data_IF_001997576060
#
_entry.id   IF_001997576060
#
_cell.length_a   1.000
_cell.length_b   1.000
_cell.length_c   1.000
_cell.angle_alpha   90.00
_cell.angle_beta   90.00
_cell.angle_gamma   90.00
#
_symmetry.space_group_name_H-M   'P 1'
#
loop_
_entity.id
_entity.type
_entity.pdbx_description
1 polymer ?
#
# COMPACT_ATOMS: atom_id res chain seq x y z
N UNK A 1 -31.46 59.53 -28.47
CA UNK A 1 -30.79 59.83 -29.69
C UNK A 1 -29.76 59.35 -29.69
N UNK A 2 -29.06 58.36 -30.38
CA UNK A 2 -29.17 58.08 -31.69
C UNK A 2 -28.15 58.75 -32.94
N UNK A 3 -27.94 58.17 -33.89
CA UNK A 3 -27.14 56.56 -34.49
C UNK A 3 -25.97 56.99 -35.02
N UNK A 4 -25.30 55.72 -35.19
CA UNK A 4 -24.38 55.40 -36.25
C UNK A 4 -22.96 55.80 -36.69
N UNK A 5 -22.03 55.05 -36.24
CA UNK A 5 -21.32 53.53 -37.16
C UNK A 5 -20.70 53.94 -38.21
N UNK A 6 -19.03 53.19 -38.37
CA UNK A 6 -18.67 52.63 -39.48
C UNK A 6 -17.47 52.20 -39.55
N UNK A 7 -17.02 50.98 -40.32
CA UNK A 7 -16.13 50.25 -40.42
C UNK A 7 -14.81 49.95 -39.86
N UNK A 8 -14.21 49.09 -39.61
CA UNK A 8 -12.43 48.60 -39.99
C UNK A 8 -12.49 48.48 -41.31
N UNK A 9 -11.10 48.77 -41.26
CA UNK A 9 -10.32 48.00 -41.87
C UNK A 9 -8.86 46.75 -41.37
N UNK A 10 -8.41 46.06 -42.25
CA UNK A 10 -7.17 45.20 -41.73
C UNK A 10 -5.99 45.45 -41.04
N UNK A 11 -5.47 44.91 -40.25
CA UNK A 11 -4.11 44.69 -39.97
C UNK A 11 -3.28 43.78 -39.33
N UNK A 12 -2.53 42.93 -40.20
CA UNK A 12 -2.22 41.68 -39.77
C UNK A 12 -0.87 41.20 -38.40
N UNK A 13 -1.39 39.95 -37.56
CA UNK A 13 -0.02 40.22 -36.79
C UNK A 13 -0.43 38.16 -36.61
N UNK A 14 0.22 37.49 -37.54
CA UNK A 14 0.65 36.27 -37.09
C UNK A 14 2.14 35.77 -37.09
N UNK A 15 2.69 36.08 -35.72
CA UNK A 15 4.26 35.10 -35.58
C UNK A 15 4.08 34.79 -34.32
N UNK A 16 3.76 33.97 -33.82
CA UNK A 16 4.09 33.06 -32.61
C UNK A 16 3.98 31.99 -32.53
N UNK A 17 3.98 30.69 -33.42
CA UNK A 17 3.82 29.47 -33.02
C UNK A 17 4.83 28.62 -33.93
N UNK A 18 6.26 28.39 -33.98
CA UNK A 18 7.09 27.94 -35.10
C UNK A 18 8.46 28.00 -34.08
N UNK A 19 8.24 27.44 -32.97
CA UNK A 19 9.46 27.21 -32.08
C UNK A 19 9.42 25.99 -31.00
N UNK A 20 8.67 24.75 -31.55
CA UNK A 20 8.53 23.90 -30.74
C UNK A 20 8.44 22.62 -31.49
N UNK A 21 8.75 22.67 -32.55
CA UNK A 21 8.94 21.29 -33.57
C UNK A 21 9.75 20.82 -34.35
N UNK A 22 11.17 21.18 -34.15
CA UNK A 22 12.62 20.95 -34.56
C UNK A 22 13.49 20.41 -33.99
N UNK A 23 12.95 19.62 -32.60
CA UNK A 23 14.32 18.96 -32.11
C UNK A 23 13.63 17.21 -31.65
N UNK A 24 13.02 16.41 -32.48
CA UNK A 24 12.74 15.11 -32.43
C UNK A 24 12.76 14.35 -33.74
N UNK A 25 13.86 14.05 -34.40
CA UNK A 25 14.22 13.45 -35.06
C UNK A 25 15.62 13.23 -35.18
N UNK A 26 15.91 12.93 -34.95
CA UNK A 26 17.50 11.49 -35.24
C UNK A 26 17.84 10.49 -33.95
N UNK A 27 18.77 9.39 -35.06
CA UNK A 27 19.18 7.98 -34.45
C UNK A 27 18.57 7.13 -33.89
N UNK A 28 18.24 6.43 -34.42
CA UNK A 28 17.80 4.82 -34.42
C UNK A 28 18.48 3.69 -35.04
N UNK A 29 19.04 3.05 -34.78
CA UNK A 29 19.59 1.85 -35.36
C UNK A 29 21.42 2.18 -36.03
N UNK A 30 22.61 0.99 -35.98
CA UNK A 30 22.98 0.09 -35.17
C UNK A 30 23.96 -0.03 -35.85
N UNK A 31 25.26 -0.92 -34.68
CA UNK A 31 25.74 -1.67 -35.38
C UNK A 31 26.27 -2.40 -33.76
N UNK A 32 26.89 -3.78 -34.75
CA UNK A 32 27.51 -4.67 -33.45
C UNK A 32 28.76 -5.54 -33.26
N UNK A 33 29.23 -5.10 -31.77
CA UNK A 33 30.41 -6.21 -31.94
C UNK A 33 30.07 -7.27 -30.17
N UNK A 34 31.15 -7.81 -30.16
CA UNK A 34 30.63 -8.91 -29.48
C UNK A 34 32.11 -9.59 -28.60
N UNK A 35 32.04 -9.69 -27.37
CA UNK A 35 32.95 -10.78 -26.45
C UNK A 35 32.58 -10.63 -25.06
N UNK A 36 32.04 -11.62 -24.41
CA UNK A 36 32.43 -12.90 -24.10
C UNK A 36 33.68 -12.77 -23.08
N UNK A 37 33.93 -13.36 -21.95
CA UNK A 37 33.66 -14.37 -21.47
C UNK A 37 34.30 -14.04 -19.85
N UNK A 38 33.67 -14.81 -18.49
CA UNK A 38 31.95 -15.68 -18.49
C UNK A 38 32.42 -15.99 -16.61
N UNK A 39 31.20 -16.54 -16.31
CA UNK A 39 31.22 -16.74 -15.00
C UNK A 39 29.95 -16.58 -13.75
N UNK A 40 29.35 -18.01 -13.02
CA UNK A 40 28.26 -17.91 -12.35
C UNK A 40 28.67 -17.81 -10.80
N UNK A 41 28.08 -16.48 -10.02
CA UNK A 41 27.14 -17.10 -8.78
C UNK A 41 28.18 -17.65 -7.24
N UNK A 42 26.81 -17.59 -6.54
CA UNK A 42 26.90 -18.73 -5.70
C UNK A 42 27.50 -17.85 -3.95
N UNK A 43 27.25 -17.56 -3.15
CA UNK A 43 26.61 -17.67 -1.94
C UNK A 43 27.77 -17.85 -1.06
N UNK A 44 27.96 -17.15 0.22
CA UNK A 44 28.46 -16.82 1.30
C UNK A 44 28.54 -17.91 2.04
N UNK A 45 30.13 -18.32 3.21
CA UNK A 45 29.95 -19.33 4.42
C UNK A 45 31.09 -18.99 4.98
N UNK A 46 30.73 -17.92 5.90
CA UNK A 46 30.98 -18.66 7.29
C UNK A 46 32.32 -18.42 7.96
N UNK A 47 33.21 -17.91 8.86
CA UNK A 47 33.84 -17.40 9.91
C UNK A 47 34.83 -19.03 10.19
N UNK A 48 36.03 -18.55 10.49
CA UNK A 48 36.84 -19.16 11.67
C UNK A 48 38.17 -19.12 10.86
N UNK A 49 39.20 -18.05 11.71
CA UNK A 49 40.16 -18.36 12.97
C UNK A 49 41.39 -18.97 12.67
N UNK A 50 42.15 -18.38 12.11
CA UNK A 50 43.58 -18.32 12.91
C UNK A 50 44.09 -17.11 12.51
N UNK A 51 44.88 -16.61 14.05
CA UNK A 51 45.67 -16.96 15.09
C UNK A 51 47.44 -17.57 14.70
N UNK A 52 48.37 -16.40 14.26
CA UNK A 52 49.27 -16.70 14.79
C UNK A 52 50.35 -15.40 14.57
N UNK A 53 51.29 -15.06 15.51
CA UNK A 53 51.24 -13.40 15.90
C UNK A 53 52.94 -13.16 15.31
N UNK A 54 53.40 -12.48 14.37
CA UNK A 54 54.39 -12.39 13.93
C UNK A 54 55.00 -10.88 14.18
N UNK A 55 56.01 -10.56 15.08
CA UNK A 55 56.35 -9.85 15.96
C UNK A 55 56.39 -8.31 15.55
N UNK A 56 55.91 -7.18 15.42
CA UNK A 56 56.40 -6.00 15.68
C UNK A 56 57.77 -5.34 15.01
N UNK A 57 57.88 -4.79 13.89
CA UNK A 57 58.69 -3.66 13.65
C UNK A 57 57.43 -2.17 13.80
N UNK A 58 57.72 -1.30 14.73
CA UNK A 58 56.54 0.09 14.81
C UNK A 58 56.40 1.03 14.02
N UNK A 59 55.33 1.70 13.02
CA UNK A 59 55.35 2.87 12.37
C UNK A 59 54.14 3.56 12.99
N UNK A 60 54.28 4.19 12.75
CA UNK A 60 53.26 4.91 13.74
C UNK A 60 51.74 4.83 13.22
N UNK A 61 50.29 4.47 13.13
CA UNK A 61 49.18 5.12 12.78
C UNK A 61 48.72 6.56 12.97
N UNK A 62 48.56 7.21 12.63
CA UNK A 62 47.73 8.47 12.58
C UNK A 62 46.48 8.09 12.80
N UNK A 63 46.05 8.62 14.10
CA UNK A 63 45.04 8.15 14.78
C UNK A 63 44.02 9.58 14.18
N UNK A 64 42.84 8.78 12.90
CA UNK A 64 42.01 9.68 12.46
C UNK A 64 40.94 9.42 13.71
N UNK A 65 40.66 10.51 14.57
CA UNK A 65 39.66 10.50 15.41
C UNK A 65 38.33 10.25 14.90
N UNK A 66 37.20 9.19 15.05
CA UNK A 66 36.05 9.53 14.33
C UNK A 66 36.06 10.51 15.42
N UNK A 67 35.09 11.61 14.09
CA UNK A 67 34.05 12.58 15.17
C UNK A 67 33.43 12.27 16.24
N UNK A 68 33.99 12.67 17.52
CA UNK A 68 32.58 12.84 18.69
C UNK A 68 31.16 13.38 18.20
N UNK A 69 30.49 13.04 18.40
CA UNK A 69 28.89 13.43 18.44
C UNK A 69 29.28 14.48 19.85
N UNK A 70 29.52 15.86 18.84
CA UNK A 70 29.02 17.08 19.75
C UNK A 70 27.61 16.34 20.76
N UNK A 71 27.90 15.94 21.71
CA UNK A 71 26.49 16.17 22.88
C UNK A 71 26.53 17.36 23.04
N UNK A 72 25.82 18.25 22.66
CA UNK A 72 25.56 19.48 22.49
C UNK A 72 25.29 19.56 24.23
N UNK A 73 25.60 20.26 25.02
CA UNK A 73 25.19 20.30 26.51
C UNK A 73 24.12 21.16 26.54
N UNK A 74 22.97 20.91 26.86
CA UNK A 74 21.61 21.25 27.06
C UNK A 74 21.70 22.49 27.91
N UNK A 75 21.67 23.77 27.35
CA UNK A 75 22.28 24.75 28.04
C UNK A 75 21.34 25.22 29.42
N UNK A 76 21.22 24.98 30.84
CA UNK A 76 20.05 25.66 31.63
C UNK A 76 19.87 26.93 31.30
N UNK A 77 17.90 27.44 31.39
CA UNK A 77 17.51 28.10 31.33
C UNK A 77 18.31 29.62 32.23
N UNK A 78 18.38 30.78 31.63
CA UNK A 78 19.02 31.62 32.16
C UNK A 78 17.92 31.92 33.07
N UNK A 79 18.63 32.25 35.16
CA UNK A 79 17.54 32.36 35.58
C UNK A 79 16.75 33.31 35.48
N UNK A 80 15.16 33.49 35.66
CA UNK A 80 14.28 34.95 35.24
C UNK A 80 14.18 34.79 33.76
N UNK A 81 14.09 33.79 33.17
CA UNK A 81 13.63 33.38 31.48
C UNK A 81 12.59 32.09 31.79
N UNK A 82 12.70 31.88 32.68
CA UNK A 82 11.76 30.57 33.17
C UNK A 82 10.13 31.05 32.57
N UNK A 83 9.50 30.48 31.64
CA UNK A 83 8.61 30.90 30.84
C UNK A 83 7.27 29.99 31.87
N UNK A 84 6.52 30.67 32.47
CA UNK A 84 5.23 30.34 32.66
C UNK A 84 3.67 30.68 31.89
N UNK A 85 3.71 31.05 30.69
CA UNK A 85 3.00 31.60 29.95
C UNK A 85 3.35 31.93 28.71
N UNK A 86 2.29 31.21 27.79
CA UNK A 86 3.05 30.98 26.32
C UNK A 86 2.58 32.65 26.03
N UNK A 87 3.46 33.45 25.42
CA UNK A 87 3.06 35.39 25.09
C UNK A 87 3.41 35.27 23.91
N UNK A 88 3.75 36.89 23.06
CA UNK A 88 4.22 37.23 22.12
C UNK A 88 5.62 37.31 22.39
N UNK A 89 6.12 37.23 23.38
CA UNK A 89 7.74 37.70 23.60
C UNK A 89 8.41 36.59 23.22
N UNK A 90 7.58 35.25 23.34
CA UNK A 90 8.31 33.93 23.28
C UNK A 90 8.69 33.96 21.52
N UNK A 91 7.83 35.02 21.10
CA UNK A 91 8.27 34.91 19.35
C UNK A 91 9.57 35.37 18.91
N UNK A 92 10.08 35.93 19.91
CA UNK A 92 11.59 36.96 19.66
C UNK A 92 12.40 36.14 20.36
N UNK A 93 12.55 34.78 20.92
CA UNK A 93 13.05 33.77 21.53
C UNK A 93 14.43 33.17 20.78
N UNK A 94 15.74 33.01 20.76
CA UNK A 94 16.16 32.48 19.89
C UNK A 94 15.77 30.52 20.26
N UNK A 95 16.39 29.88 19.47
CA UNK A 95 16.08 28.04 18.94
C UNK A 95 16.29 27.74 20.12
N UNK A 96 18.05 27.84 20.55
CA UNK A 96 18.13 27.46 21.82
C UNK A 96 17.50 27.97 23.32
N UNK A 97 17.06 29.38 23.46
CA UNK A 97 16.58 29.73 24.60
C UNK A 97 14.84 29.10 24.90
N UNK A 98 14.27 28.72 23.27
CA UNK A 98 13.12 27.80 23.85
C UNK A 98 13.29 26.23 24.26
N UNK A 99 14.20 25.76 23.84
CA UNK A 99 14.74 24.63 23.81
C UNK A 99 15.19 24.36 25.29
N UNK A 100 15.79 25.60 25.67
CA UNK A 100 16.25 25.73 27.36
C UNK A 100 14.87 26.03 28.68
N UNK A 101 14.18 26.67 27.90
CA UNK A 101 13.20 27.67 29.02
C UNK A 101 11.71 27.29 28.63
N UNK A 102 10.78 26.80 27.93
CA UNK A 102 9.76 26.38 27.70
C UNK A 102 9.44 24.89 28.23
N UNK A 103 8.81 24.30 28.62
CA UNK A 103 8.22 23.22 29.40
C UNK A 103 6.90 22.88 28.49
N UNK A 104 7.27 21.53 28.24
CA UNK A 104 5.82 20.49 27.26
C UNK A 104 4.72 20.83 27.99
N UNK A 105 4.73 20.69 29.28
CA UNK A 105 3.71 20.86 30.08
C UNK A 105 2.62 22.11 29.90
N UNK A 106 3.25 23.09 29.88
CA UNK A 106 3.00 24.91 29.68
C UNK A 106 2.79 24.50 28.20
N UNK A 107 3.04 24.03 27.28
CA UNK A 107 2.69 24.02 25.87
C UNK A 107 1.38 22.99 25.77
N UNK A 108 1.37 22.04 26.48
CA UNK A 108 0.06 21.22 26.16
C UNK A 108 -1.05 21.97 26.91
N UNK A 109 -1.06 23.07 28.20
CA UNK A 109 -1.94 23.47 28.98
C UNK A 109 -2.20 24.68 28.46
N UNK A 110 -1.60 25.13 27.29
CA UNK A 110 -1.70 26.81 26.66
C UNK A 110 -1.24 26.61 25.33
N UNK A 111 -1.88 25.68 24.57
CA UNK A 111 -1.79 25.05 23.23
C UNK A 111 -2.53 25.87 22.06
N UNK A 112 -3.79 26.39 22.63
CA UNK A 112 -4.75 27.91 22.07
C UNK A 112 -4.11 29.01 21.90
N UNK A 113 -3.03 29.33 22.74
CA UNK A 113 -2.18 30.60 22.67
C UNK A 113 -0.96 30.03 21.75
N UNK A 114 -0.30 28.87 21.50
CA UNK A 114 0.39 28.63 21.02
C UNK A 114 0.24 28.60 19.65
N UNK A 115 -1.22 28.45 18.94
CA UNK A 115 -2.01 28.60 17.95
C UNK A 115 -2.42 30.32 17.82
N UNK A 116 -2.24 30.93 18.51
CA UNK A 116 -2.39 32.32 18.75
C UNK A 116 -1.85 33.12 18.10
N UNK A 117 -0.33 33.07 18.23
CA UNK A 117 1.43 33.48 18.27
C UNK A 117 1.81 33.14 17.05
N UNK A 118 1.82 33.85 15.85
CA UNK A 118 2.96 33.35 14.89
C UNK A 118 4.24 33.07 14.85
N UNK A 119 4.30 32.14 15.89
CA UNK A 119 5.56 31.31 15.99
C UNK A 119 5.93 30.61 14.38
N UNK A 120 7.62 30.67 14.02
CA UNK A 120 8.50 30.02 13.02
C UNK A 120 8.20 28.57 13.06
N UNK A 121 8.59 27.97 11.43
CA UNK A 121 8.23 26.25 11.79
C UNK A 121 9.50 25.70 12.50
N UNK A 122 10.62 26.76 12.70
CA UNK A 122 11.64 26.11 14.23
C UNK A 122 11.15 26.41 15.11
N UNK A 123 10.70 27.36 15.45
CA UNK A 123 10.11 27.67 16.91
C UNK A 123 9.41 26.60 17.12
N UNK A 124 8.41 26.32 16.14
CA UNK A 124 7.15 25.39 16.54
C UNK A 124 7.47 23.75 16.28
N UNK A 125 8.79 22.89 15.45
CA UNK A 125 9.56 22.04 15.56
C UNK A 125 9.94 21.89 16.67
N UNK A 126 10.41 22.69 17.81
CA UNK A 126 11.11 23.06 19.15
C UNK A 126 10.17 22.55 20.04
N UNK A 127 8.76 23.61 20.11
CA UNK A 127 7.84 23.00 20.41
C UNK A 127 7.06 21.43 20.62
N UNK A 128 7.11 21.03 19.10
CA UNK A 128 7.08 19.74 18.79
C UNK A 128 7.49 18.49 19.72
N UNK A 129 8.83 18.73 19.78
CA UNK A 129 9.86 18.47 20.37
C UNK A 129 9.93 18.12 21.88
N UNK A 130 9.43 19.24 22.56
CA UNK A 130 8.94 19.20 24.40
C UNK A 130 7.70 18.34 24.38
N UNK A 131 6.34 18.72 23.13
CA UNK A 131 4.97 18.06 23.61
C UNK A 131 5.64 16.70 23.30
N UNK A 132 6.79 16.02 22.54
CA UNK A 132 7.20 14.43 22.32
C UNK A 132 7.88 14.31 23.49
N UNK A 133 9.04 15.08 24.12
CA UNK A 133 9.70 14.71 24.92
C UNK A 133 8.11 14.60 26.25
N UNK A 134 7.56 15.59 26.27
CA UNK A 134 6.21 14.87 27.69
C UNK A 134 5.43 14.01 27.45
N UNK A 135 4.96 13.67 26.20
CA UNK A 135 4.16 12.49 25.92
C UNK A 135 4.61 11.43 24.86
N UNK A 136 5.58 10.99 25.01
CA UNK A 136 6.20 9.80 24.86
C UNK A 136 5.36 8.86 24.26
N UNK A 137 4.23 8.52 24.61
CA UNK A 137 3.23 7.46 24.27
C UNK A 137 2.06 8.10 23.31
N UNK A 138 2.02 9.53 22.89
CA UNK A 138 1.22 10.04 22.26
C UNK A 138 -0.17 10.83 22.85
N UNK A 139 -0.06 12.22 21.96
CA UNK A 139 -0.94 13.32 22.95
C UNK A 139 -2.07 13.01 23.22
N UNK A 140 -2.83 13.22 24.36
CA UNK A 140 -4.01 13.02 25.03
C UNK A 140 -5.06 13.76 24.52
N UNK A 141 -6.36 13.09 24.14
CA UNK A 141 -7.68 13.92 23.42
C UNK A 141 -7.78 15.33 23.56
N UNK A 142 -7.81 16.04 24.75
CA UNK A 142 -7.21 17.09 25.65
C UNK A 142 -6.50 18.20 24.93
N UNK A 143 -5.51 17.26 24.40
CA UNK A 143 -4.60 18.20 23.74
C UNK A 143 -5.16 18.17 22.44
N UNK A 144 -5.31 16.90 21.76
CA UNK A 144 -5.46 17.24 20.32
C UNK A 144 -6.42 18.12 19.86
N UNK A 145 -7.37 17.91 21.00
CA UNK A 145 -8.36 19.20 20.31
C UNK A 145 -8.57 20.71 20.29
N UNK A 146 -7.00 20.98 20.57
CA UNK A 146 -6.72 21.97 20.59
C UNK A 146 -5.85 22.18 19.74
N UNK A 147 -5.25 21.68 19.32
CA UNK A 147 -4.03 21.37 18.31
C UNK A 147 -3.99 23.03 17.15
N UNK A 148 -5.24 22.43 16.85
CA UNK A 148 -5.88 23.69 15.57
C UNK A 148 -4.74 23.73 14.53
N UNK A 149 -3.98 24.74 14.34
CA UNK A 149 -2.68 25.32 13.11
C UNK A 149 -1.48 24.04 13.76
N UNK A 150 -1.33 23.89 14.65
CA UNK A 150 -0.66 23.05 15.63
C UNK A 150 -0.61 21.65 14.81
N UNK A 151 -1.55 21.41 14.44
CA UNK A 151 -1.99 19.99 13.46
C UNK A 151 -0.87 20.09 12.53
N UNK A 152 -0.36 21.02 11.90
CA UNK A 152 0.74 21.12 10.57
C UNK A 152 1.82 20.58 10.60
N UNK A 153 2.28 21.08 11.80
CA UNK A 153 3.96 20.28 12.30
C UNK A 153 3.85 18.40 12.73
N UNK A 154 2.67 17.99 13.21
CA UNK A 154 2.26 16.04 13.39
C UNK A 154 2.74 15.64 12.04
N UNK A 155 3.59 14.78 12.36
CA UNK A 155 3.61 13.45 11.46
C UNK A 155 2.90 12.28 11.40
N UNK A 156 2.12 11.41 10.52
CA UNK A 156 1.07 10.30 10.65
C UNK A 156 1.92 9.39 11.39
N UNK A 157 3.18 9.29 11.98
CA UNK A 157 3.73 8.62 12.59
C UNK A 157 3.51 8.84 14.05
N UNK A 158 3.11 10.18 14.37
CA UNK A 158 2.46 10.83 15.92
C UNK A 158 1.23 10.53 16.02
N UNK A 159 0.87 10.40 15.15
CA UNK A 159 -1.13 10.49 14.89
C UNK A 159 -1.22 8.91 15.18
N UNK A 160 -0.17 7.89 14.77
CA UNK A 160 -0.58 6.46 15.15
C UNK A 160 -0.63 6.31 16.89
N UNK A 161 0.45 6.91 17.35
CA UNK A 161 0.44 6.76 18.71
C UNK A 161 -0.82 7.36 19.97
N UNK A 162 -1.44 8.32 19.22
CA UNK A 162 -2.55 9.22 19.50
C UNK A 162 -4.11 7.76 19.84
N UNK A 163 -4.71 8.48 21.20
CA UNK A 163 -6.32 7.76 20.56
C UNK A 163 -7.25 9.20 20.85
N UNK A 164 -7.73 9.12 19.69
CA UNK A 164 -9.09 10.02 19.34
C UNK A 164 -10.10 9.16 19.31
N UNK A 165 -11.41 9.37 20.08
CA UNK A 165 -12.31 8.99 20.03
C UNK A 165 -13.63 9.84 20.08
N UNK A 166 -13.36 11.47 19.77
CA UNK A 166 -14.75 12.30 19.07
C UNK A 166 -14.26 13.13 18.13
N UNK A 167 -15.67 12.49 17.43
CA UNK A 167 -15.50 12.38 15.89
C UNK A 167 -15.69 14.20 15.52
N UNK A 168 -15.78 14.79 16.36
CA UNK A 168 -15.47 16.55 17.01
C UNK A 168 -14.16 17.35 16.52
N UNK A 169 -13.44 15.90 17.28
CA UNK A 169 -11.86 16.04 16.97
C UNK A 169 -11.30 15.97 15.94
N UNK A 170 -11.71 14.93 15.22
CA UNK A 170 -11.81 14.66 13.73
C UNK A 170 -12.12 15.59 13.04
N UNK A 171 -13.40 16.43 13.03
CA UNK A 171 -13.68 17.40 11.97
C UNK A 171 -12.81 18.64 11.92
N UNK A 172 -12.66 18.93 13.03
CA UNK A 172 -11.95 20.42 13.63
C UNK A 172 -10.14 20.61 13.27
N UNK A 173 -9.40 19.01 13.06
CA UNK A 173 -8.40 18.93 12.37
C UNK A 173 -8.35 18.74 10.93
N UNK A 174 -9.56 17.83 10.45
CA UNK A 174 -9.96 17.92 8.83
C UNK A 174 -10.55 19.17 8.18
N UNK A 175 -11.09 20.58 9.13
CA UNK A 175 -11.23 21.31 8.89
C UNK A 175 -9.94 22.51 8.51
N UNK A 176 -8.66 22.02 9.10
CA UNK A 176 -7.46 22.77 9.51
C UNK A 176 -6.80 22.36 8.66
N UNK A 177 -6.68 20.78 7.94
CA UNK A 177 -5.92 20.37 6.83
C UNK A 177 -6.65 20.94 5.20
N UNK A 178 -7.88 21.12 5.43
CA UNK A 178 -8.56 21.47 4.03
C UNK A 178 -7.63 22.40 3.15
N UNK A 179 -7.45 21.75 1.63
CA UNK A 179 -6.50 22.50 0.96
C UNK A 179 -4.76 22.53 1.23
N UNK A 180 -4.86 21.56 2.02
CA UNK A 180 -3.25 21.85 2.32
C UNK A 180 -3.01 20.04 2.26
N UNK A 181 -0.86 20.27 1.77
CA UNK A 181 -1.07 18.65 1.56
C UNK A 181 -1.20 17.79 2.63
N UNK A 182 -1.92 17.44 3.09
CA UNK A 182 -2.27 16.90 4.65
C UNK A 182 -2.62 15.38 4.40
N UNK A 183 -2.54 14.80 3.30
CA UNK A 183 -3.39 13.62 2.90
C UNK A 183 -2.95 12.21 3.85
N UNK A 184 -1.68 12.12 4.08
CA UNK A 184 -1.17 11.56 4.96
C UNK A 184 -1.34 11.30 6.34
N UNK A 185 -1.11 12.50 6.99
CA UNK A 185 -1.53 12.88 8.14
C UNK A 185 -3.61 12.63 8.04
N UNK A 186 -3.78 12.89 7.30
CA UNK A 186 -5.69 13.12 7.28
C UNK A 186 -5.92 11.07 7.53
N UNK A 187 -5.10 10.57 6.37
CA UNK A 187 -4.79 8.62 6.15
C UNK A 187 -4.99 8.55 7.76
N UNK A 188 -4.23 8.69 8.50
CA UNK A 188 -3.56 8.30 9.91
C UNK A 188 -4.40 8.52 10.67
N UNK A 189 -5.41 9.98 10.71
CA UNK A 189 -6.26 10.20 11.90
C UNK A 189 -7.74 9.38 11.30
N UNK A 190 -7.74 9.36 9.97
CA UNK A 190 -8.95 8.35 10.00
C UNK A 190 -8.94 7.18 10.44
N UNK A 191 -7.38 6.62 10.30
CA UNK A 191 -7.51 5.03 10.72
C UNK A 191 -7.31 4.99 12.34
N UNK A 192 -6.76 6.22 12.75
CA UNK A 192 -7.13 5.80 14.43
C UNK A 192 -8.45 6.42 15.39
N UNK A 193 -8.91 6.90 14.41
CA UNK A 193 -10.55 6.94 14.96
C UNK A 193 -11.48 5.70 14.88
N UNK A 194 -10.97 5.43 13.51
CA UNK A 194 -12.15 4.00 13.23
C UNK A 194 -11.59 2.52 14.05
N UNK A 195 -10.11 2.56 14.53
CA UNK A 195 -9.22 1.29 15.22
C UNK A 195 -10.08 1.99 16.27
N UNK A 196 -10.31 3.09 17.13
CA UNK A 196 -10.93 3.15 17.93
C UNK A 196 -12.54 3.10 18.33
N UNK A 197 -13.02 2.46 17.41
CA UNK A 197 -14.61 2.11 17.42
C UNK A 197 -15.54 3.00 16.65
N UNK A 198 -14.69 4.11 15.89
CA UNK A 198 -15.13 5.42 15.98
C UNK A 198 -16.62 5.14 14.18
N UNK A 199 -17.25 5.85 14.11
CA UNK A 199 -17.94 6.13 13.09
C UNK A 199 -18.27 7.40 12.54
N UNK A 200 -17.71 7.58 11.41
CA UNK A 200 -18.25 8.60 10.55
C UNK A 200 -19.32 9.04 9.82
N UNK A 201 -19.23 10.61 10.41
CA UNK A 201 -21.25 10.60 9.97
C UNK A 201 -20.88 11.05 8.31
N UNK A 202 -22.13 11.26 7.84
CA UNK A 202 -22.02 11.62 6.22
C UNK A 202 -21.18 12.93 5.73
N UNK A 203 -21.44 13.66 6.91
CA UNK A 203 -20.80 14.95 6.47
C UNK A 203 -19.48 15.18 6.34
N UNK A 204 -18.42 13.81 7.27
CA UNK A 204 -17.24 13.66 7.43
C UNK A 204 -17.03 12.86 6.97
N UNK A 205 -17.73 12.17 5.49
CA UNK A 205 -17.44 11.57 4.24
C UNK A 205 -17.04 12.68 3.40
N UNK A 206 -18.49 13.28 3.01
CA UNK A 206 -18.38 14.43 2.19
C UNK A 206 -17.67 15.47 2.74
N UNK A 207 -16.45 15.73 3.22
CA UNK A 207 -15.62 16.25 3.69
C UNK A 207 -14.41 16.10 3.21
N UNK A 208 -14.19 14.43 3.45
CA UNK A 208 -13.09 13.91 3.03
C UNK A 208 -12.86 13.21 1.66
N UNK A 209 -14.08 13.53 0.33
CA UNK A 209 -13.65 13.95 -1.11
C UNK A 209 -12.72 14.92 -1.26
N UNK A 210 -12.60 16.06 -0.50
CA UNK A 210 -11.94 17.48 -0.72
C UNK A 210 -10.11 16.60 -0.28
N UNK A 211 -9.73 15.47 -0.21
CA UNK A 211 -8.67 15.06 0.02
C UNK A 211 -8.08 13.71 -0.81
N UNK A 212 -6.82 13.35 -0.77
CA UNK A 212 -6.84 12.55 -1.85
C UNK A 212 -7.09 10.90 -1.14
N UNK A 213 -7.85 10.32 -1.62
CA UNK A 213 -8.46 9.23 -1.29
C UNK A 213 -7.65 7.62 -0.21
N UNK A 214 -6.63 7.75 0.11
CA UNK A 214 -5.55 6.87 0.69
C UNK A 214 -6.29 6.53 2.06
N UNK A 215 -7.46 7.08 2.42
CA UNK A 215 -8.31 6.63 3.36
C UNK A 215 -9.20 5.44 3.24
N UNK A 216 -9.42 5.15 2.10
CA UNK A 216 -10.68 4.29 1.67
C UNK A 216 -10.54 2.72 2.20
N UNK A 217 -9.21 2.05 2.32
CA UNK A 217 -9.22 1.14 2.83
C UNK A 217 -9.76 0.77 4.46
N UNK A 218 -9.33 2.08 5.39
CA UNK A 218 -9.97 1.93 6.47
C UNK A 218 -11.24 1.82 6.95
N UNK A 219 -12.14 2.44 5.82
CA UNK A 219 -13.32 2.14 5.74
C UNK A 219 -14.34 1.11 5.69
N UNK A 220 -15.30 0.79 7.00
CA UNK A 220 -16.11 -0.62 6.86
C UNK A 220 -16.78 -0.43 5.48
N UNK A 221 -16.99 -1.31 5.26
CA UNK A 221 -18.23 -1.85 3.85
C UNK A 221 -19.38 -1.05 3.84
N UNK A 222 -20.12 -0.16 4.67
CA UNK A 222 -21.30 0.07 5.21
C UNK A 222 -21.05 1.76 5.04
N UNK A 223 -19.83 2.38 6.11
CA UNK A 223 -19.13 3.76 5.38
C UNK A 223 -18.91 3.40 4.08
N UNK A 224 -17.92 3.13 3.81
CA UNK A 224 -17.01 2.81 2.15
C UNK A 224 -18.84 2.63 1.04
N UNK A 225 -19.67 2.00 1.55
CA UNK A 225 -20.94 1.98 0.46
C UNK A 225 -21.58 4.07 0.55
N UNK A 226 -21.51 4.29 1.54
CA UNK A 226 -21.58 5.58 1.74
C UNK A 226 -20.99 6.94 1.15
N UNK A 227 -19.48 6.42 0.67
CA UNK A 227 -18.45 7.43 0.02
C UNK A 227 -19.28 7.82 -1.41
N UNK A 228 -18.78 8.87 -1.85
CA UNK A 228 -19.37 9.35 -3.39
C UNK A 228 -18.24 8.61 -4.25
N UNK A 229 -19.07 9.19 -5.02
CA UNK A 229 -18.12 8.27 -6.77
C UNK A 229 -17.00 9.19 -7.29
N UNK A 230 -16.93 10.19 -6.62
CA UNK A 230 -15.75 11.15 -7.18
C UNK A 230 -14.64 10.75 -6.74
N UNK A 231 -14.39 10.02 -5.12
CA UNK A 231 -13.28 9.52 -5.01
C UNK A 231 -12.73 8.53 -5.74
N UNK A 232 -13.35 7.89 -6.56
CA UNK A 232 -13.14 6.51 -7.17
C UNK A 232 -12.46 7.11 -8.79
N UNK A 233 -12.34 8.58 -9.17
CA UNK A 233 -11.36 8.99 -9.95
C UNK A 233 -10.40 9.89 -9.65
N UNK A 234 -10.19 9.59 -8.49
CA UNK A 234 -8.66 10.33 -8.20
C UNK A 234 -7.93 9.07 -7.25
N UNK A 235 -8.47 8.32 -6.47
CA UNK A 235 -7.73 6.67 -6.68
C UNK A 235 -6.95 6.00 -7.11
N UNK A 236 -6.07 6.07 -7.12
CA UNK A 236 -4.34 5.68 -7.78
C UNK A 236 -4.12 3.71 -6.86
N UNK A 237 -3.47 2.34 -7.58
CA UNK A 237 -3.04 1.86 -7.11
C UNK A 237 -2.77 1.03 -5.93
N UNK A 238 -1.79 2.09 -5.70
CA UNK A 238 -1.27 2.50 -4.25
C UNK A 238 -2.39 2.57 -2.88
N UNK A 239 -3.25 3.18 -2.59
CA UNK A 239 -4.18 3.76 -2.17
C UNK A 239 -5.42 2.82 -1.85
N UNK A 240 -5.33 1.31 -2.49
CA UNK A 240 -6.09 0.44 -2.77
C UNK A 240 -5.50 -0.82 -2.39
N UNK A 241 -3.79 -0.57 -2.03
CA UNK A 241 -3.18 -1.89 -1.57
C UNK A 241 -3.38 -2.64 -0.20
N UNK A 242 -4.13 -1.91 0.83
CA UNK A 242 -4.58 -2.25 1.96
C UNK A 242 -5.90 -2.64 2.12
N UNK A 243 -6.27 -2.63 1.17
CA UNK A 243 -8.17 -2.70 0.60
C UNK A 243 -8.32 -4.42 0.93
N UNK A 244 -9.13 -4.90 2.05
CA UNK A 244 -9.97 -6.69 2.20
C UNK A 244 -11.00 -6.39 0.62
N UNK A 245 -10.86 -7.82 0.48
CA UNK A 245 -11.89 -8.15 -0.70
C UNK A 245 -13.58 -7.52 -0.57
N UNK A 246 -13.79 -7.63 0.45
CA UNK A 246 -14.81 -7.12 0.26
C UNK A 246 -15.45 -5.83 0.13
N UNK A 247 -14.31 -4.82 0.57
CA UNK A 247 -14.03 -3.21 0.30
C UNK A 247 -13.54 -3.00 -1.27
N UNK A 248 -12.97 -3.87 -1.86
CA UNK A 248 -12.51 -3.95 -3.51
C UNK A 248 -14.06 -4.13 -4.18
N UNK A 249 -14.57 -5.08 -3.60
CA UNK A 249 -16.05 -5.26 -4.25
C UNK A 249 -17.29 -3.86 -4.20
N UNK A 250 -16.82 -3.14 -3.20
CA UNK A 250 -18.00 -2.26 -3.15
C UNK A 250 -17.37 -1.10 -3.91
N UNK A 251 -15.96 -1.03 -4.08
CA UNK A 251 -14.95 0.02 -4.79
C UNK A 251 -15.56 -0.14 -6.28
N UNK A 252 -15.25 -1.57 -6.60
CA UNK A 252 -15.19 -1.82 -8.14
C UNK A 252 -16.66 -1.88 -8.44
N UNK A 253 -17.81 -2.21 -7.66
CA UNK A 253 -18.85 -1.49 -8.20
C UNK A 253 -19.02 0.03 -8.31
N UNK A 254 -18.63 0.91 -7.44
CA UNK A 254 -18.99 2.46 -7.91
C UNK A 254 -17.93 2.73 -9.04
N UNK A 255 -17.14 2.40 -9.57
CA UNK A 255 -15.94 2.25 -10.44
C UNK A 255 -16.69 2.00 -11.86
N UNK A 256 -17.52 0.81 -11.36
CA UNK A 256 -18.35 0.43 -12.79
C UNK A 256 -19.29 1.59 -12.91
N UNK A 257 -19.93 2.42 -12.24
CA UNK A 257 -20.79 3.65 -12.52
C UNK A 257 -20.45 4.50 -12.72
N UNK A 258 -18.81 5.09 -11.82
CA UNK A 258 -18.18 6.22 -12.15
C UNK A 258 -17.80 6.21 -13.66
N UNK A 259 -17.37 5.19 -14.01
CA UNK A 259 -16.64 5.09 -15.42
C UNK A 259 -17.97 4.66 -16.88
N UNK A 260 -19.21 4.54 -16.60
CA UNK A 260 -19.81 3.69 -17.29
C UNK A 260 -20.34 4.56 -18.88
N UNK A 261 -19.80 5.45 -19.08
CA UNK A 261 -19.57 6.50 -20.10
C UNK A 261 -18.52 6.54 -20.86
N UNK A 262 -17.57 5.27 -20.74
CA UNK A 262 -15.92 5.18 -20.90
C UNK A 262 -16.23 4.13 -21.65
N UNK A 263 -15.25 3.52 -22.59
CA UNK A 263 -15.54 2.07 -23.44
C UNK A 263 -13.62 2.10 -23.62
N UNK A 264 -13.75 0.64 -24.08
CA UNK A 264 -11.98 0.01 -24.79
C UNK A 264 -11.34 0.57 -23.50
N UNK A 265 -10.18 0.83 -24.23
CA UNK A 265 -8.98 0.81 -23.59
C UNK A 265 -8.72 2.19 -22.68
N UNK A 266 -9.84 3.04 -22.60
CA UNK A 266 -9.64 4.45 -21.69
C UNK A 266 -10.45 3.73 -20.83
N UNK A 267 -11.38 3.09 -20.83
CA UNK A 267 -12.43 2.07 -19.36
C UNK A 267 -12.06 1.24 -19.21
N UNK A 268 -10.77 0.96 -20.02
CA UNK A 268 -10.13 -0.52 -19.12
C UNK A 268 -8.71 0.06 -18.20
N UNK A 269 -8.23 0.90 -19.19
CA UNK A 269 -7.27 1.91 -18.00
C UNK A 269 -7.73 2.26 -16.81
N UNK A 270 -9.00 3.43 -16.67
CA UNK A 270 -9.63 3.29 -15.18
C UNK A 270 -10.28 2.55 -14.58
N UNK A 271 -11.00 1.43 -14.97
CA UNK A 271 -11.23 0.10 -13.97
C UNK A 271 -10.19 -0.40 -13.16
N UNK A 272 -8.88 -0.62 -14.29
CA UNK A 272 -7.83 -1.52 -13.55
C UNK A 272 -7.68 -1.37 -12.51
N UNK A 273 -7.78 -0.28 -11.59
CA UNK A 273 -7.02 -0.18 -10.13
C UNK A 273 -8.37 -1.72 -9.53
N UNK A 274 -9.53 -1.48 -10.00
CA UNK A 274 -10.31 -1.94 -9.16
C UNK A 274 -10.55 -3.39 -9.22
N UNK A 275 -10.19 -4.06 -10.12
CA UNK A 275 -10.45 -5.41 -10.68
C UNK A 275 -10.02 -6.36 -9.35
N UNK A 276 -9.69 -6.20 -8.63
CA UNK A 276 -9.64 -7.42 -7.10
C UNK A 276 -10.90 -7.87 -7.03
N UNK A 277 -11.36 -6.63 -6.96
CA UNK A 277 -13.20 -6.90 -6.74
C UNK A 277 -14.06 -7.35 -7.49
N UNK A 278 -13.87 -7.57 -8.92
CA UNK A 278 -14.07 -7.73 -9.70
C UNK A 278 -15.05 -9.07 -9.84
N UNK A 279 -16.27 -9.35 -10.66
CA UNK A 279 -17.04 -10.93 -10.40
C UNK A 279 -16.33 -11.60 -12.00
N UNK A 280 -16.46 -13.07 -12.20
CA UNK A 280 -16.08 -13.79 -13.43
C UNK A 280 -16.78 -12.87 -14.24
N UNK A 281 -18.17 -12.91 -14.37
CA UNK A 281 -19.27 -12.08 -15.20
C UNK A 281 -18.43 -10.96 -16.03
N UNK A 282 -17.84 -9.82 -14.91
CA UNK A 282 -17.16 -8.69 -15.43
C UNK A 282 -16.03 -8.75 -15.80
N UNK A 283 -15.59 -9.69 -15.67
CA UNK A 283 -14.07 -10.12 -16.19
C UNK A 283 -14.33 -10.42 -17.91
N UNK A 284 -15.44 -11.13 -17.95
CA UNK A 284 -16.60 -11.78 -19.67
C UNK A 284 -16.58 -10.61 -20.21
N UNK A 285 -17.15 -9.35 -19.20
CA UNK A 285 -17.49 -7.88 -20.30
C UNK A 285 -16.32 -7.41 -20.63
N UNK A 286 -15.28 -7.67 -20.23
CA UNK A 286 -14.03 -7.04 -20.75
C UNK A 286 -13.52 -7.94 -22.15
N UNK A 287 -13.55 -9.51 -22.39
CA UNK A 287 -13.13 -10.01 -23.07
C UNK A 287 -13.46 -9.59 -24.73
N UNK A 288 -14.92 -8.54 -24.74
CA UNK A 288 -15.26 -8.12 -26.42
C UNK A 288 -14.28 -6.88 -26.65
N UNK A 289 -14.31 -6.35 -25.50
CA UNK A 289 -13.57 -4.81 -25.51
C UNK A 289 -12.04 -4.89 -26.01
N UNK A 290 -11.57 -6.03 -26.89
CA UNK A 290 -9.75 -5.99 -27.30
C UNK A 290 -9.29 -5.04 -26.29
N UNK A 291 -8.94 -5.42 -24.94
CA UNK A 291 -8.02 -4.80 -24.10
C UNK A 291 -6.73 -5.76 -23.50
N UNK A 292 -5.96 -5.33 -23.29
CA UNK A 292 -4.29 -5.99 -23.02
C UNK A 292 -4.70 -5.98 -21.34
N UNK A 293 -4.69 -6.90 -20.56
CA UNK A 293 -4.42 -7.11 -19.41
C UNK A 293 -2.81 -7.30 -19.73
N UNK A 294 -2.23 -7.02 -18.33
CA UNK A 294 -0.80 -7.69 -17.86
C UNK A 294 -0.80 -8.62 -17.10
N UNK A 295 0.20 -9.58 -16.83
CA UNK A 295 0.01 -10.16 -15.54
C UNK A 295 0.31 -9.99 -14.55
N UNK A 296 0.92 -8.98 -14.32
CA UNK A 296 0.61 -7.87 -12.64
C UNK A 296 -0.85 -7.75 -12.23
N UNK A 297 -1.43 -7.27 -13.08
CA UNK A 297 -2.88 -6.94 -13.19
C UNK A 297 -3.77 -8.53 -12.65
N UNK A 298 -3.29 -9.16 -13.81
CA UNK A 298 -4.23 -10.66 -13.80
C UNK A 298 -3.70 -11.43 -12.70
N UNK A 299 -2.78 -11.51 -11.79
CA UNK A 299 -2.49 -11.68 -10.26
C UNK A 299 -2.89 -11.25 -9.71
N UNK A 300 -3.24 -10.29 -9.39
CA UNK A 300 -3.97 -9.64 -8.51
C UNK A 300 -5.59 -10.15 -8.42
N UNK A 301 -6.17 -10.76 -9.38
CA UNK A 301 -7.46 -10.91 -9.96
C UNK A 301 -7.73 -12.34 -8.34
N UNK A 302 -8.60 -12.31 -7.80
CA UNK A 302 -9.43 -13.72 -6.67
C UNK A 302 -9.38 -15.15 -7.78
N UNK A 303 -8.89 -15.65 -6.75
CA UNK A 303 -8.60 -17.64 -7.16
C UNK A 303 -10.06 -17.54 -7.91
N UNK A 304 -11.29 -17.10 -7.32
CA UNK A 304 -12.73 -17.88 -7.39
C UNK A 304 -12.86 -17.28 -8.57
N UNK A 305 -12.58 -16.08 -8.96
CA UNK A 305 -12.94 -14.90 -10.00
C UNK A 305 -12.00 -15.53 -11.61
N UNK A 306 -11.07 -16.17 -11.45
CA UNK A 306 -9.95 -16.87 -12.37
C UNK A 306 -10.29 -17.87 -12.85
N UNK A 307 -10.41 -19.13 -11.77
CA UNK A 307 -10.34 -20.51 -12.32
C UNK A 307 -11.66 -20.50 -12.81
N UNK A 308 -12.90 -20.09 -12.77
CA UNK A 308 -14.03 -20.27 -13.98
C UNK A 308 -13.46 -19.69 -15.42
N UNK A 309 -12.68 -18.94 -15.75
CA UNK A 309 -12.10 -18.55 -16.70
C UNK A 309 -11.38 -19.55 -17.71
N UNK A 310 -12.23 -20.00 -19.62
CA UNK A 310 -11.64 -20.69 -20.06
C UNK A 310 -10.15 -20.46 -20.74
N UNK A 311 -9.44 -21.04 -21.33
CA UNK A 311 -8.15 -20.74 -22.64
C UNK A 311 -8.51 -19.48 -23.72
N UNK A 312 -9.89 -18.87 -24.05
CA UNK A 312 -10.26 -18.66 -24.94
C UNK A 312 -10.39 -17.31 -24.24
N UNK A 313 -11.05 -17.45 -23.32
CA UNK A 313 -11.41 -15.66 -22.43
C UNK A 313 -9.79 -15.07 -21.88
N UNK A 314 -8.97 -16.15 -21.37
CA UNK A 314 -7.83 -15.93 -21.64
C UNK A 314 -7.29 -15.06 -22.19
N UNK A 315 -6.39 -15.97 -23.51
CA UNK A 315 -6.51 -15.66 -24.71
C UNK A 315 -6.85 -14.14 -25.05
N UNK A 316 -8.05 -13.81 -24.85
CA UNK A 316 -8.46 -12.87 -24.92
C UNK A 316 -8.11 -11.07 -24.21
N UNK A 317 -7.75 -11.77 -22.75
CA UNK A 317 -7.55 -10.77 -21.95
C UNK A 317 -6.47 -10.45 -21.53
N UNK A 318 -5.47 -11.58 -22.07
CA UNK A 318 -3.82 -11.14 -21.73
C UNK A 318 -3.19 -10.03 -23.38
N UNK A 319 -4.39 -11.01 -24.47
CA UNK A 319 -3.91 -10.26 -25.59
C UNK A 319 -1.85 -10.74 -25.90
N UNK A 320 -1.81 -9.43 -26.30
CA UNK A 320 0.03 -9.76 -26.32
C UNK A 320 1.02 -10.41 -25.28
N UNK A 321 0.34 -9.96 -24.21
CA UNK A 321 1.14 -10.63 -22.70
C UNK A 321 0.96 -11.93 -22.54
N UNK A 322 0.36 -12.96 -23.27
CA UNK A 322 0.18 -14.30 -23.19
C UNK A 322 1.11 -15.07 -22.49
N UNK A 323 2.19 -14.74 -23.13
CA UNK A 323 3.41 -15.79 -23.45
C UNK A 323 3.88 -15.65 -21.36
N UNK A 324 3.30 -14.32 -20.59
CA UNK A 324 4.05 -14.38 -19.52
C UNK A 324 3.45 -15.42 -18.64
N UNK A 325 2.33 -15.81 -19.07
CA UNK A 325 1.93 -17.29 -18.24
C UNK A 325 2.74 -18.38 -17.89
N UNK A 326 4.11 -18.29 -19.18
CA UNK A 326 4.67 -19.44 -18.95
C UNK A 326 5.69 -19.00 -18.33
N UNK A 327 6.22 -17.60 -17.45
CA UNK A 327 7.10 -16.88 -16.50
C UNK A 327 6.58 -17.17 -15.32
N UNK A 328 5.04 -17.06 -15.45
CA UNK A 328 4.27 -17.42 -13.59
C UNK A 328 3.97 -18.94 -13.90
N UNK A 329 4.15 -19.64 -14.51
CA UNK A 329 3.30 -21.05 -14.63
C UNK A 329 3.31 -21.48 -12.83
N UNK A 330 4.89 -21.41 -12.29
CA UNK A 330 4.61 -22.06 -11.03
C UNK A 330 3.72 -20.79 -9.85
N UNK A 331 3.43 -19.89 -10.18
CA UNK A 331 2.78 -18.75 -8.98
C UNK A 331 1.50 -19.01 -9.08
N UNK A 332 0.75 -19.28 -8.03
CA UNK A 332 -0.24 -18.68 -7.70
C UNK A 332 -0.43 -16.88 -7.60
N UNK A 333 -2.40 -16.91 -8.44
CA UNK A 333 -3.21 -17.58 -8.90
C UNK A 333 -2.68 -18.20 -10.13
N UNK A 334 -2.18 -17.96 -10.74
CA UNK A 334 -1.73 -18.50 -12.73
C UNK A 334 -1.15 -20.14 -13.16
N UNK A 335 -0.59 -20.59 -11.61
CA UNK A 335 -0.43 -21.93 -11.80
C UNK A 335 -1.58 -22.79 -11.48
N UNK A 336 -2.31 -22.24 -10.67
CA UNK A 336 -3.75 -22.58 -10.02
C UNK A 336 -4.94 -23.12 -11.31
N UNK A 337 -4.92 -21.73 -12.18
CA UNK A 337 -5.84 -21.94 -13.59
C UNK A 337 -5.58 -22.64 -14.36
N UNK A 338 -4.08 -22.58 -14.42
CA UNK A 338 -3.60 -23.94 -15.17
C UNK A 338 -3.76 -25.55 -14.97
N UNK A 339 -3.98 -25.25 -13.70
CA UNK A 339 -4.33 -27.20 -13.63
C UNK A 339 -5.51 -27.06 -13.35
N UNK A 340 -6.94 -26.00 -13.89
CA UNK A 340 -8.25 -26.46 -13.85
C UNK A 340 -8.27 -26.50 -15.25
N UNK A 341 -7.46 -26.07 -16.11
CA UNK A 341 -7.80 -26.16 -17.78
C UNK A 341 -7.52 -28.01 -18.31
N UNK A 342 -7.95 -28.80 -18.82
CA UNK A 342 -7.65 -29.84 -19.89
C UNK A 342 -6.01 -29.47 -20.82
N UNK A 343 -5.18 -30.44 -20.53
CA UNK A 343 -4.07 -30.10 -21.34
C UNK A 343 -4.34 -29.72 -22.63
N UNK A 344 -5.13 -30.55 -23.48
CA UNK A 344 -5.54 -30.29 -25.01
C UNK A 344 -5.95 -28.81 -25.05
N UNK A 345 -6.60 -28.47 -24.00
CA UNK A 345 -7.04 -26.63 -24.75
C UNK A 345 -5.59 -25.93 -23.81
N UNK A 346 -4.88 -26.14 -22.97
CA UNK A 346 -3.61 -25.22 -22.90
C UNK A 346 -2.72 -25.55 -24.24
N UNK A 347 -2.31 -27.03 -24.80
CA UNK A 347 -1.40 -27.21 -25.56
C UNK A 347 -1.69 -26.13 -26.66
N UNK A 348 -3.30 -25.66 -27.02
CA UNK A 348 -3.29 -24.78 -27.75
C UNK A 348 -3.02 -23.86 -27.85
N UNK A 349 -2.75 -23.11 -26.89
CA UNK A 349 -2.02 -21.70 -26.61
C UNK A 349 -0.14 -21.62 -26.99
N UNK A 350 0.02 -22.57 -27.13
CA UNK A 350 1.78 -23.00 -28.13
C UNK A 350 2.80 -22.23 -27.05
N UNK A 351 2.60 -22.59 -25.58
CA UNK A 351 3.39 -22.09 -24.54
C UNK A 351 4.17 -23.36 -23.73
N UNK A 352 3.98 -24.27 -24.10
CA UNK A 352 4.40 -25.47 -23.22
C UNK A 352 4.13 -25.50 -22.08
N UNK A 353 2.87 -24.87 -21.54
CA UNK A 353 2.11 -25.29 -20.26
C UNK A 353 1.94 -26.42 -19.78
N UNK A 354 2.46 -26.54 -18.65
CA UNK A 354 2.25 -28.16 -18.15
C UNK A 354 1.60 -28.35 -16.73
N UNK A 355 0.69 -29.18 -16.30
CA UNK A 355 0.04 -29.30 -15.43
C UNK A 355 -1.69 -29.39 -15.28
N UNK A 356 -2.20 -29.08 -16.73
CA UNK A 356 -3.87 -29.43 -17.23
C UNK A 356 -4.10 -30.73 -16.95
N UNK A 357 -5.62 -30.76 -16.65
CA UNK A 357 -6.00 -32.15 -16.38
C UNK A 357 -5.70 -33.34 -17.51
N UNK A 358 -5.29 -34.01 -17.23
CA UNK A 358 -4.57 -34.90 -18.93
C UNK A 358 -6.10 -35.70 -19.59
N UNK A 359 -5.14 -35.81 -21.35
CA UNK A 359 -6.40 -36.07 -21.95
C UNK A 359 -5.86 -37.45 -22.15
N UNK A 360 -7.14 -37.94 -21.71
CA UNK A 360 -7.77 -39.39 -21.87
C UNK A 360 -8.08 -39.50 -20.37
N UNK A 361 -7.87 -41.11 -20.10
CA UNK A 361 -8.34 -42.02 -19.03
C UNK A 361 -7.18 -42.00 -17.73
N UNK A 362 -7.16 -41.88 -16.69
CA UNK A 362 -6.01 -43.07 -15.97
C UNK A 362 -6.27 -44.27 -15.92
N UNK A 363 -5.44 -44.90 -16.47
CA UNK A 363 -5.00 -46.75 -15.85
C UNK A 363 -4.51 -47.00 -14.40
N UNK A 364 -6.07 -47.06 -13.52
CA UNK A 364 -5.25 -47.33 -12.73
C UNK A 364 -5.17 -48.49 -12.18
N UNK A 365 -3.64 -49.34 -12.13
CA UNK A 365 -3.35 -50.42 -12.25
C UNK A 365 -3.60 -50.99 -10.71
N UNK A 366 -5.24 -51.34 -10.46
CA UNK A 366 -5.59 -51.84 -8.86
C UNK A 366 -4.84 -53.38 -8.61
N UNK A 367 -4.05 -54.04 -9.59
CA UNK A 367 -3.15 -55.08 -9.39
C UNK A 367 -2.69 -55.12 -7.87
N UNK A 368 -2.60 -54.26 -7.33
CA UNK A 368 -2.07 -54.53 -5.90
C UNK A 368 -2.59 -54.66 -4.65
N UNK A 369 -3.18 -56.40 -5.16
CA UNK A 369 -4.06 -57.08 -4.25
C UNK A 369 -3.15 -58.40 -3.41
N UNK A 370 -2.23 -58.32 -3.19
CA UNK A 370 -1.39 -59.53 -3.33
C UNK A 370 -0.17 -58.83 -1.92
N UNK A 371 -0.06 -57.51 -1.73
CA UNK A 371 0.60 -57.19 -0.36
C UNK A 371 -0.14 -56.66 0.94
N UNK A 372 -1.25 -57.50 1.08
CA UNK A 372 -1.97 -57.21 2.29
C UNK A 372 -2.99 -59.16 2.54
N UNK A 373 -2.35 -60.11 1.91
CA UNK A 373 -3.24 -61.20 1.72
C UNK A 373 -1.95 -62.35 2.71
N UNK A 374 -0.94 -61.64 3.49
CA UNK A 374 0.21 -62.47 4.48
C UNK A 374 -0.38 -63.16 5.21
N UNK A 375 -1.02 -64.31 4.99
CA UNK A 375 -1.85 -65.17 5.44
C UNK A 375 -0.54 -66.07 6.19
N UNK A 376 -0.48 -66.40 7.85
CA UNK A 376 0.43 -67.06 8.73
C UNK A 376 0.45 -68.17 8.26
N UNK A 377 1.26 -69.62 7.92
CA UNK A 377 1.39 -70.47 8.10
C UNK A 377 1.23 -71.29 9.79
N UNK A 378 0.04 -71.56 9.91
CA UNK A 378 0.10 -72.34 11.02
C UNK A 378 -0.03 -73.77 10.85
N UNK A 379 0.67 -74.27 11.39
CA UNK A 379 1.04 -75.82 11.61
C UNK A 379 0.17 -75.52 13.54
N UNK A 380 -0.97 -76.17 13.75
CA UNK A 380 -0.99 -76.77 14.81
C UNK A 380 -0.68 -77.41 15.68
N UNK A 381 -1.06 -77.69 17.05
CA UNK A 381 -2.46 -77.44 17.89
C UNK A 381 -2.71 -77.04 19.08
N UNK A 382 -3.47 -76.06 19.50
CA UNK A 382 -4.49 -75.29 20.68
C UNK A 382 -3.15 -75.00 21.39
N UNK A 383 -4.02 -74.81 22.79
CA UNK A 383 -5.39 -74.42 23.22
C UNK A 383 -5.90 -73.18 23.10
N UNK A 384 -7.35 -73.15 23.70
CA UNK A 384 -8.16 -71.81 23.45
C UNK A 384 -7.57 -70.87 25.20
N UNK A 385 -7.73 -69.67 25.18
CA UNK A 385 -8.35 -68.85 26.22
C UNK A 385 -8.37 -67.55 25.83
N UNK A 386 -9.36 -66.85 25.99
CA UNK A 386 -10.10 -65.51 26.41
C UNK A 386 -9.06 -64.41 25.61
N UNK A 387 -9.76 -63.32 25.75
CA UNK A 387 -10.77 -62.65 26.58
C UNK A 387 -11.91 -61.18 25.73
N UNK A 388 -12.82 -61.34 25.55
CA UNK A 388 -13.69 -60.53 25.02
C UNK A 388 -13.59 -58.93 25.29
N UNK A 389 -14.86 -58.07 24.89
CA UNK A 389 -14.65 -56.27 24.37
C UNK A 389 -15.04 -55.54 26.07
N UNK A 390 -14.59 -54.54 25.83
CA UNK A 390 -15.73 -53.30 25.63
C UNK A 390 -15.49 -51.94 25.16
N UNK A 391 -16.03 -51.06 24.09
CA UNK A 391 -16.27 -49.74 24.42
C UNK A 391 -15.25 -48.83 23.33
N UNK A 392 -15.40 -47.55 23.61
CA UNK A 392 -16.18 -46.65 23.68
C UNK A 392 -16.63 -45.83 21.74
N UNK A 393 -17.89 -45.09 21.73
CA UNK A 393 -18.07 -44.22 20.90
C UNK A 393 -17.49 -43.02 21.51
N UNK A 394 -17.00 -42.03 20.68
CA UNK A 394 -17.38 -40.33 20.77
C UNK A 394 -17.40 -39.56 19.37
N UNK A 395 -18.43 -39.39 18.81
CA UNK A 395 -18.83 -38.79 17.73
C UNK A 395 -20.12 -38.26 17.36
N UNK A 396 -20.04 -37.23 18.63
CA UNK A 396 -21.16 -35.79 18.42
C UNK A 396 -20.71 -34.73 18.98
N UNK A 397 -20.99 -33.83 17.97
CA UNK A 397 -20.68 -32.33 18.11
C UNK A 397 -19.24 -32.09 18.40
N UNK A 398 -18.65 -31.20 16.81
CA UNK A 398 -18.44 -30.07 17.10
C UNK A 398 -18.08 -29.80 15.93
#
# INVERSE_FOLDING_TARGET
>A
MALWSAQRPLGSCKTLSLLFLLLSFEWVLLSRAQTADTGQGVMMPWLQRTSQDLSWQRSEPTIIFPRALQVTEKKACPSGKETHVVDENLAFYEEWELEACVDGALLAEQMDRVNAIPFTYQQLDIFKHKLDEFYPQGYPESLIQHLNYFFLEVTPHDIHKWNVTSLETVKSLLKVSKGRKMDAQVAALIARYLVGGGQLDKATLDTLASFHPTYLCFLSPEQLSSVQQDAVWTAMPQDLVSCHPLQMDILYSKARIAFQNMSGSEYFARIKPFLAGASTEDLRALVPQNISMDIATFKTLRKEVLLPLTIAEVRKLLGPNLAELKVEEGNSPVRDWIFRQRQIDLDSLGLGLHGGIPNGYLVLDLNFREALSGSPHLLGPGPVLTVIPTLLLALILN
#
